data_IF_987811867765
#
_entry.id   IF_987811867765
#
_cell.length_a   1.000
_cell.length_b   1.000
_cell.length_c   1.000
_cell.angle_alpha   90.00
_cell.angle_beta   90.00
_cell.angle_gamma   90.00
#
_symmetry.space_group_name_H-M   'P 1'
#
loop_
_entity.id
_entity.type
_entity.pdbx_description
1 polymer ?
#
# COMPACT_ATOMS: atom_id res chain seq x y z
N UNK A 1 31.75 -18.15 39.60
CA UNK A 1 32.30 -17.70 38.27
C UNK A 1 30.70 -17.82 37.44
N UNK A 2 30.94 -18.89 37.80
CA UNK A 2 29.45 -19.31 36.92
C UNK A 2 28.30 -18.60 36.51
N UNK A 3 27.77 -18.02 37.87
CA UNK A 3 25.92 -17.49 37.77
C UNK A 3 27.01 -16.16 37.01
N UNK A 4 28.26 -15.15 37.67
CA UNK A 4 28.50 -14.26 36.57
C UNK A 4 28.58 -14.26 35.31
N UNK A 5 29.18 -15.23 34.77
CA UNK A 5 28.82 -15.88 33.05
C UNK A 5 28.25 -15.68 32.87
N UNK A 6 27.14 -16.72 33.18
CA UNK A 6 25.49 -16.60 32.65
C UNK A 6 24.83 -15.69 33.00
N UNK A 7 24.95 -14.46 33.65
CA UNK A 7 24.25 -13.21 33.86
C UNK A 7 25.13 -12.73 32.96
N UNK A 8 26.09 -12.25 32.56
CA UNK A 8 27.16 -11.77 31.62
C UNK A 8 26.50 -12.05 29.99
N UNK A 9 26.24 -13.29 29.92
CA UNK A 9 25.52 -13.95 28.38
C UNK A 9 24.38 -13.52 28.29
N UNK A 10 23.39 -12.98 29.41
CA UNK A 10 21.82 -12.94 29.29
C UNK A 10 21.71 -11.66 28.91
N UNK A 11 22.89 -10.96 29.58
CA UNK A 11 22.60 -9.11 29.25
C UNK A 11 23.49 -8.54 27.58
N UNK A 12 23.98 -10.18 27.58
CA UNK A 12 24.76 -9.56 26.27
C UNK A 12 24.02 -9.97 24.83
N UNK A 13 23.25 -10.77 25.21
CA UNK A 13 21.88 -11.34 24.16
C UNK A 13 21.14 -10.27 24.17
N UNK A 14 20.70 -9.86 25.27
CA UNK A 14 19.53 -8.56 25.60
C UNK A 14 20.20 -7.34 24.62
N UNK A 15 21.26 -7.21 24.77
CA UNK A 15 22.25 -5.64 23.81
C UNK A 15 21.91 -5.96 22.40
N UNK A 16 22.59 -7.52 21.82
CA UNK A 16 21.77 -7.93 20.64
C UNK A 16 20.93 -8.02 20.16
N UNK A 17 19.77 -8.09 20.93
CA UNK A 17 18.39 -7.89 20.37
C UNK A 17 17.86 -6.45 20.05
N UNK A 18 18.33 -5.61 21.15
CA UNK A 18 18.56 -4.23 21.30
C UNK A 18 18.64 -3.71 20.36
N UNK A 19 19.88 -3.78 19.79
CA UNK A 19 20.90 -3.26 18.61
C UNK A 19 19.82 -3.75 16.95
N UNK A 20 19.69 -5.20 17.45
CA UNK A 20 19.00 -5.22 16.04
C UNK A 20 17.64 -4.99 15.78
N UNK A 21 16.72 -4.64 16.90
CA UNK A 21 15.61 -3.87 16.87
C UNK A 21 15.72 -2.34 16.48
N UNK A 22 16.81 -1.73 16.80
CA UNK A 22 17.16 -0.18 16.35
C UNK A 22 17.80 -0.15 14.84
N UNK A 23 18.12 -1.09 14.42
CA UNK A 23 18.44 -1.54 13.27
C UNK A 23 17.00 -1.62 12.14
N UNK A 24 16.70 -2.28 12.67
CA UNK A 24 15.26 -2.63 11.62
C UNK A 24 14.22 -1.45 11.68
N UNK A 25 14.06 -0.71 13.12
CA UNK A 25 13.51 0.42 13.15
C UNK A 25 13.68 1.77 12.33
N UNK A 26 15.52 1.72 11.78
CA UNK A 26 16.05 2.81 11.02
C UNK A 26 15.49 2.48 9.76
N UNK A 27 16.18 1.41 9.83
CA UNK A 27 15.89 0.12 8.12
C UNK A 27 14.34 0.89 7.36
N UNK A 28 13.26 0.56 8.17
CA UNK A 28 11.29 0.59 8.27
C UNK A 28 10.99 2.04 7.83
N UNK A 29 12.00 2.83 9.02
CA UNK A 29 11.60 3.92 8.59
C UNK A 29 12.22 4.60 7.23
N UNK A 30 13.61 3.83 6.30
CA UNK A 30 13.83 4.47 5.30
C UNK A 30 13.39 4.08 4.03
N UNK A 31 12.52 2.62 4.59
CA UNK A 31 11.78 2.41 3.50
C UNK A 31 10.55 2.91 2.80
N UNK A 32 9.89 3.67 3.83
CA UNK A 32 8.55 4.39 3.93
C UNK A 32 7.64 3.68 3.02
N UNK A 33 6.44 4.48 2.92
CA UNK A 33 5.32 3.45 2.59
C UNK A 33 5.20 3.92 1.21
N UNK A 34 4.04 2.90 0.26
CA UNK A 34 3.71 3.35 -1.02
C UNK A 34 2.47 3.93 -0.99
N UNK A 35 2.71 4.97 -2.10
CA UNK A 35 1.44 6.56 -2.16
C UNK A 35 0.85 5.86 -3.30
N UNK A 36 0.10 5.69 -3.86
CA UNK A 36 -0.78 5.36 -5.08
C UNK A 36 -1.58 7.07 -5.20
N UNK A 37 -1.64 7.75 -6.00
CA UNK A 37 -2.18 9.14 -6.16
C UNK A 37 -2.93 8.87 -8.40
N UNK A 38 -4.20 8.75 -7.65
CA UNK A 38 -4.56 8.77 -9.25
C UNK A 38 -5.32 10.65 -9.70
N UNK A 39 -4.14 10.62 -11.13
CA UNK A 39 -4.11 11.74 -11.33
C UNK A 39 -5.41 11.89 -12.39
N UNK A 40 -6.87 12.02 -11.67
CA UNK A 40 -8.22 12.00 -12.50
C UNK A 40 -8.16 13.40 -13.37
N UNK A 41 -7.44 14.54 -12.61
CA UNK A 41 -7.55 15.76 -14.15
C UNK A 41 -6.97 15.58 -15.10
N UNK A 42 -6.16 14.64 -15.36
CA UNK A 42 -5.16 14.24 -16.32
C UNK A 42 -5.72 13.35 -17.52
N UNK A 43 -6.82 12.40 -16.90
CA UNK A 43 -7.60 11.66 -17.86
C UNK A 43 -7.50 12.02 -19.23
N UNK A 44 -7.69 11.24 -20.32
CA UNK A 44 -7.54 10.99 -21.29
C UNK A 44 -9.39 11.49 -21.52
N UNK A 45 -9.70 12.60 -22.44
CA UNK A 45 -11.15 12.32 -23.45
C UNK A 45 -11.29 11.13 -23.21
N UNK A 46 -13.09 10.90 -22.67
CA UNK A 46 -14.10 10.35 -22.79
C UNK A 46 -14.04 9.72 -24.27
N UNK A 47 -13.17 8.18 -25.25
CA UNK A 47 -13.64 7.73 -26.45
C UNK A 47 -15.21 6.88 -26.40
N UNK A 48 -15.74 6.90 -27.33
CA UNK A 48 -17.08 6.24 -27.68
C UNK A 48 -16.44 4.75 -27.61
N UNK A 49 -16.43 3.80 -26.86
CA UNK A 49 -16.20 2.09 -27.35
C UNK A 49 -17.45 1.77 -27.92
N UNK A 50 -18.81 1.69 -27.82
CA UNK A 50 -19.61 0.89 -28.16
C UNK A 50 -20.82 1.73 -28.15
N UNK A 51 -21.89 1.63 -29.03
CA UNK A 51 -22.80 2.16 -29.24
C UNK A 51 -24.35 0.88 -29.53
N UNK A 52 -24.96 0.75 -28.87
CA UNK A 52 -26.21 -0.08 -29.71
C UNK A 52 -27.16 0.89 -29.19
N UNK A 53 -28.56 0.39 -29.69
CA UNK A 53 -29.79 1.15 -29.86
C UNK A 53 -30.09 1.52 -28.27
N UNK A 54 -30.25 0.84 -27.56
CA UNK A 54 -30.21 1.07 -26.30
C UNK A 54 -29.19 1.51 -24.84
N UNK A 55 -28.04 1.83 -25.58
CA UNK A 55 -26.84 2.44 -24.55
C UNK A 55 -25.39 2.85 -25.38
N UNK A 56 -24.79 3.51 -25.03
CA UNK A 56 -23.85 3.94 -24.94
C UNK A 56 -22.47 3.98 -24.18
N UNK A 57 -21.71 3.22 -24.11
CA UNK A 57 -20.56 3.04 -23.47
C UNK A 57 -19.55 3.99 -23.80
N UNK A 58 -18.82 4.32 -22.62
CA UNK A 58 -17.92 5.68 -22.76
C UNK A 58 -16.74 4.72 -21.83
N UNK A 59 -15.47 4.62 -22.71
CA UNK A 59 -13.81 4.73 -21.74
C UNK A 59 -13.25 5.92 -21.75
N UNK A 60 -12.27 5.75 -20.84
CA UNK A 60 -11.30 6.38 -20.41
C UNK A 60 -9.99 6.14 -19.59
N UNK A 61 -9.15 6.31 -19.93
CA UNK A 61 -8.00 6.00 -19.10
C UNK A 61 -7.74 7.32 -18.37
N UNK A 62 -6.92 7.07 -17.10
CA UNK A 62 -6.71 7.79 -16.03
C UNK A 62 -5.43 6.87 -15.74
N UNK A 63 -4.32 8.01 -15.93
CA UNK A 63 -3.07 7.75 -15.36
C UNK A 63 -2.95 7.68 -13.75
N UNK A 64 -2.18 7.01 -13.33
CA UNK A 64 -1.83 6.60 -11.46
C UNK A 64 -0.39 6.56 -11.78
N UNK A 65 -0.02 7.12 -10.44
CA UNK A 65 1.60 7.22 -10.31
C UNK A 65 1.88 6.51 -8.97
N UNK A 66 3.06 6.18 -8.50
CA UNK A 66 3.21 5.59 -6.95
C UNK A 66 4.04 7.11 -6.23
N UNK A 67 3.34 7.81 -5.84
CA UNK A 67 4.37 9.07 -4.98
C UNK A 67 4.79 8.81 -3.83
N UNK A 68 4.88 7.23 -3.61
CA UNK A 68 5.52 6.71 -2.27
C UNK A 68 7.15 6.03 -2.77
N UNK A 69 7.64 5.90 -1.93
CA UNK A 69 9.22 5.40 -1.83
C UNK A 69 9.24 3.78 -1.78
N UNK A 70 7.96 3.26 -1.30
CA UNK A 70 8.04 1.34 -1.02
C UNK A 70 7.45 1.35 -2.66
N UNK A 71 7.35 0.15 -3.16
CA UNK A 71 7.29 -0.21 -4.41
C UNK A 71 5.76 -0.68 -3.80
N UNK A 72 4.99 -0.24 -4.37
CA UNK A 72 3.59 -0.77 -4.38
C UNK A 72 2.50 -1.67 -5.14
N UNK A 73 2.33 -2.73 -4.98
CA UNK A 73 1.33 -3.80 -6.14
C UNK A 73 -0.21 -3.21 -6.06
N UNK A 74 -0.61 -2.95 -6.63
CA UNK A 74 -1.84 -2.64 -6.85
C UNK A 74 -2.81 -3.76 -7.21
N UNK A 75 -3.59 -4.76 -6.71
CA UNK A 75 -4.27 -5.82 -6.85
C UNK A 75 -5.79 -5.65 -7.08
N UNK A 76 -6.29 -5.74 -8.08
CA UNK A 76 -7.84 -5.68 -8.11
C UNK A 76 -8.28 -4.87 -7.69
N UNK A 77 -8.06 -3.71 -8.28
CA UNK A 77 -8.99 -2.29 -7.63
C UNK A 77 -10.32 -2.03 -8.25
N UNK A 78 -11.28 -2.26 -7.57
CA UNK A 78 -12.86 -1.97 -8.32
C UNK A 78 -13.23 -0.64 -7.56
N UNK A 79 -13.07 0.69 -8.47
CA UNK A 79 -13.49 1.74 -7.96
C UNK A 79 -14.93 1.37 -7.69
N UNK A 80 -15.64 2.19 -6.63
CA UNK A 80 -16.12 1.88 -5.38
C UNK A 80 -17.81 1.47 -6.29
N UNK A 81 -17.76 2.05 -7.75
CA UNK A 81 -19.03 2.02 -8.23
C UNK A 81 -19.10 0.87 -8.99
N UNK A 82 -18.41 -0.11 -8.85
CA UNK A 82 -18.17 -1.35 -9.63
C UNK A 82 -18.15 -2.56 -8.09
N UNK A 83 -18.16 -2.28 -7.15
CA UNK A 83 -18.35 -3.10 -5.75
C UNK A 83 -20.14 -3.47 -5.78
N UNK A 84 -20.02 -4.86 -5.33
CA UNK A 84 -21.15 -5.18 -5.41
C UNK A 84 -22.03 -4.34 -3.97
N UNK A 85 -22.99 -4.23 -3.87
CA UNK A 85 -24.23 -3.18 -2.65
C UNK A 85 -23.90 -3.65 -1.53
N UNK A 86 -23.22 -4.73 -1.26
CA UNK A 86 -23.21 -5.51 -0.17
C UNK A 86 -22.17 -4.99 0.27
N UNK A 87 -20.58 -4.34 -0.27
CA UNK A 87 -20.03 -3.67 0.23
C UNK A 87 -20.25 -2.41 0.47
N UNK A 88 -20.95 -2.02 0.60
CA UNK A 88 -20.87 -0.15 0.91
C UNK A 88 -21.72 0.12 2.21
N UNK A 89 -21.99 -1.38 2.87
CA UNK A 89 -22.79 -1.33 4.52
C UNK A 89 -21.87 -1.40 5.76
N UNK A 90 -21.68 -0.29 5.92
CA UNK A 90 -21.52 0.02 7.18
C UNK A 90 -20.78 1.39 7.71
N UNK A 91 -20.71 2.81 6.62
CA UNK A 91 -20.49 3.84 6.96
C UNK A 91 -21.59 4.65 6.70
N UNK A 92 -22.48 4.43 7.31
CA UNK A 92 -23.38 5.30 7.95
C UNK A 92 -22.87 7.04 8.69
#
# INVERSE_FOLDING_TARGET
>A
MYLYVFLNVIIALIGIFAVMYLLFRIFSWKQGDARFIIEARRREPFRLKSLTDATAVFETEVPFHNGGRQLGTIMDFYPRTLLPREQYDSSR
#
